data_IF_351471079082
#
_entry.id   IF_351471079082
#
_cell.length_a   1.000
_cell.length_b   1.000
_cell.length_c   1.000
_cell.angle_alpha   90.00
_cell.angle_beta   90.00
_cell.angle_gamma   90.00
#
_symmetry.space_group_name_H-M   'P 1'
#
loop_
_entity.id
_entity.type
_entity.pdbx_description
1 polymer ?
#
# COMPACT_ATOMS: atom_id res chain seq x y z
N UNK A 1 -58.75 29.35 -10.72
CA UNK A 1 -59.15 27.94 -11.22
C UNK A 1 -57.70 28.01 -11.95
N UNK A 2 -56.28 27.84 -11.92
CA UNK A 2 -55.94 26.18 -11.30
C UNK A 2 -54.38 26.63 -10.46
N UNK A 3 -54.94 25.92 -8.82
CA UNK A 3 -53.57 25.45 -8.22
C UNK A 3 -53.02 24.82 -9.37
N UNK A 4 -51.52 24.39 -9.34
CA UNK A 4 -50.52 24.17 -9.43
C UNK A 4 -49.44 23.51 -8.23
N UNK A 5 -49.57 21.94 -7.59
CA UNK A 5 -48.76 22.64 -6.42
C UNK A 5 -46.64 22.34 -6.46
N UNK A 6 -46.30 22.29 -5.77
CA UNK A 6 -45.31 22.58 -5.36
C UNK A 6 -43.96 21.40 -5.50
N UNK A 7 -43.81 20.81 -6.09
CA UNK A 7 -43.06 20.01 -5.67
C UNK A 7 -41.85 20.13 -4.82
N UNK A 8 -42.01 18.70 -3.88
CA UNK A 8 -41.33 18.89 -3.13
C UNK A 8 -39.87 18.71 -3.27
N UNK A 9 -38.43 18.63 -1.97
CA UNK A 9 -37.34 19.06 -2.30
C UNK A 9 -36.67 17.80 -2.39
N UNK A 10 -36.09 16.68 -3.15
CA UNK A 10 -35.50 15.70 -3.84
C UNK A 10 -35.04 15.06 -1.95
N UNK A 11 -35.98 13.86 -1.53
CA UNK A 11 -36.03 13.21 -0.03
C UNK A 11 -34.03 12.55 -0.15
N UNK A 12 -33.17 12.60 1.03
CA UNK A 12 -31.74 12.24 1.23
C UNK A 12 -31.48 10.95 0.64
N UNK A 13 -29.65 11.33 0.38
CA UNK A 13 -29.33 10.52 0.15
C UNK A 13 -29.22 9.25 0.87
N UNK A 14 -29.85 8.21 0.46
CA UNK A 14 -29.99 7.11 1.33
C UNK A 14 -28.62 6.06 1.21
N UNK A 15 -27.42 6.64 2.19
CA UNK A 15 -26.54 5.53 2.07
C UNK A 15 -26.61 4.11 2.67
N UNK A 16 -26.36 3.57 1.98
CA UNK A 16 -26.75 2.38 1.91
C UNK A 16 -25.71 1.91 3.10
N UNK A 17 -26.83 1.21 4.06
CA UNK A 17 -26.34 0.86 6.03
C UNK A 17 -25.86 -0.52 5.62
N UNK A 18 -24.63 -0.62 6.37
CA UNK A 18 -23.91 -2.04 6.50
C UNK A 18 -24.43 -2.85 7.20
N UNK A 19 -25.09 -4.24 6.82
CA UNK A 19 -25.68 -5.23 6.82
C UNK A 19 -24.93 -5.94 8.41
N UNK A 20 -26.08 -6.96 8.90
CA UNK A 20 -25.52 -7.01 10.55
C UNK A 20 -24.24 -7.56 10.47
N UNK A 21 -24.08 -8.71 9.18
CA UNK A 21 -23.32 -9.66 9.19
C UNK A 21 -21.57 -8.49 8.87
N UNK A 22 -22.10 -7.47 8.23
CA UNK A 22 -20.91 -6.51 8.33
C UNK A 22 -20.26 -6.02 9.27
N UNK A 23 -21.32 -5.34 10.16
CA UNK A 23 -20.91 -5.22 11.50
C UNK A 23 -20.23 -6.57 12.25
N UNK A 24 -20.42 -7.30 12.34
CA UNK A 24 -19.52 -8.56 13.75
C UNK A 24 -18.55 -8.70 12.61
N UNK A 25 -18.21 -8.82 11.52
CA UNK A 25 -16.95 -8.84 10.80
C UNK A 25 -16.12 -7.56 10.99
N UNK A 26 -16.79 -6.60 10.59
CA UNK A 26 -15.58 -5.24 11.52
C UNK A 26 -15.30 -5.61 13.18
N UNK A 27 -16.25 -5.39 13.56
CA UNK A 27 -15.67 -6.09 14.94
C UNK A 27 -14.89 -7.15 14.86
N UNK A 28 -14.79 -8.34 14.75
CA UNK A 28 -13.98 -9.31 14.38
C UNK A 28 -12.41 -8.88 14.19
N UNK A 29 -12.36 -7.92 13.09
CA UNK A 29 -10.91 -7.56 12.09
C UNK A 29 -10.43 -6.86 13.33
N UNK A 30 -11.69 -5.75 14.26
CA UNK A 30 -10.32 -4.77 14.99
C UNK A 30 -10.10 -5.88 16.19
N UNK A 31 -10.52 -6.79 16.87
CA UNK A 31 -10.19 -7.63 17.57
C UNK A 31 -9.28 -7.96 17.54
N UNK A 32 -9.27 -8.82 15.80
CA UNK A 32 -7.93 -9.57 15.23
C UNK A 32 -7.04 -8.20 15.12
N UNK A 33 -6.81 -7.41 14.90
CA UNK A 33 -6.15 -5.94 14.54
C UNK A 33 -5.39 -5.78 16.27
N UNK A 34 -6.08 -5.67 16.88
CA UNK A 34 -5.17 -5.44 17.94
C UNK A 34 -4.30 -6.78 18.71
N UNK A 35 -5.24 -8.15 18.65
CA UNK A 35 -4.31 -9.34 18.42
C UNK A 35 -3.38 -9.38 17.96
N UNK A 36 -2.86 -8.99 16.18
CA UNK A 36 -2.12 -9.19 15.56
C UNK A 36 -0.65 -7.50 16.15
N UNK A 37 -1.28 -6.92 16.44
CA UNK A 37 -0.35 -5.66 16.61
C UNK A 37 0.35 -6.34 17.69
N UNK A 38 -0.11 -7.00 18.92
CA UNK A 38 0.42 -7.32 19.69
C UNK A 38 1.44 -8.70 19.61
N UNK A 39 1.28 -9.47 18.23
CA UNK A 39 2.13 -10.23 18.30
C UNK A 39 3.24 -9.63 17.35
N UNK A 40 2.71 -9.12 16.50
CA UNK A 40 3.99 -8.55 15.90
C UNK A 40 4.39 -7.73 16.86
N UNK A 41 4.10 -7.08 17.88
CA UNK A 41 5.19 -6.09 18.90
C UNK A 41 6.14 -7.24 19.23
N UNK A 42 6.21 -8.87 19.31
CA UNK A 42 7.04 -9.73 20.42
C UNK A 42 8.33 -9.80 19.71
N UNK A 43 8.36 -9.01 18.01
CA UNK A 43 9.46 -9.01 17.18
C UNK A 43 10.01 -7.54 16.67
N UNK A 44 9.00 -6.49 15.99
CA UNK A 44 8.53 -5.58 15.60
C UNK A 44 8.53 -4.34 16.60
N UNK A 45 9.64 -3.68 17.12
CA UNK A 45 10.28 -2.82 17.83
C UNK A 45 9.92 -1.06 17.33
N UNK A 46 8.83 -0.23 17.73
CA UNK A 46 9.20 1.16 17.33
C UNK A 46 8.64 1.27 15.78
N UNK A 47 7.65 0.59 15.45
CA UNK A 47 7.77 0.96 13.80
C UNK A 47 6.08 0.12 14.02
N UNK A 48 5.04 0.67 14.96
CA UNK A 48 3.66 0.14 14.66
C UNK A 48 3.27 1.19 13.76
N UNK A 49 3.34 2.61 13.55
CA UNK A 49 2.75 3.02 12.49
C UNK A 49 2.62 2.47 11.12
N UNK A 50 3.67 2.09 11.36
CA UNK A 50 4.34 1.25 9.64
C UNK A 50 3.54 -0.49 9.46
N UNK A 51 3.38 -1.13 10.35
CA UNK A 51 2.34 -2.06 10.38
C UNK A 51 0.79 -1.73 10.66
N UNK A 52 0.60 -0.33 10.75
CA UNK A 52 -1.14 -0.26 10.76
C UNK A 52 -0.55 0.35 9.45
N UNK A 53 0.11 0.71 8.55
CA UNK A 53 -0.12 1.42 7.05
C UNK A 53 -0.17 0.18 6.48
N UNK A 54 0.86 -0.74 6.38
CA UNK A 54 0.81 -1.93 5.75
C UNK A 54 -0.61 -3.31 5.76
N UNK A 55 -1.32 -3.20 7.02
CA UNK A 55 -2.59 -3.72 6.91
C UNK A 55 -3.45 -3.01 6.00
N UNK A 56 -3.58 -1.93 6.39
CA UNK A 56 -4.53 -0.90 5.68
C UNK A 56 -4.46 -1.19 3.74
N UNK A 57 -3.01 -1.22 3.73
CA UNK A 57 -2.55 -1.33 2.20
C UNK A 57 -3.32 -2.70 2.06
N UNK A 58 -2.62 -3.85 2.63
CA UNK A 58 -3.65 -5.25 2.24
C UNK A 58 -4.75 -5.06 2.01
N UNK A 59 -5.71 -4.72 3.15
CA UNK A 59 -6.99 -4.52 3.47
C UNK A 59 -7.64 -3.69 2.22
N UNK A 60 -7.30 -2.88 1.71
CA UNK A 60 -7.73 -1.65 0.80
C UNK A 60 -6.96 -2.22 -0.51
N UNK A 61 -6.59 -3.63 -1.01
CA UNK A 61 -5.96 -4.43 -2.11
C UNK A 61 -5.18 -3.32 -2.99
N UNK A 62 -3.99 -2.92 -1.93
CA UNK A 62 -3.55 -1.91 -2.71
C UNK A 62 -1.32 -2.33 -2.57
N UNK A 63 -0.32 -1.73 -3.13
CA UNK A 63 0.74 -2.44 -2.76
C UNK A 63 1.24 -1.31 -2.25
N UNK A 64 2.20 -1.03 -1.41
CA UNK A 64 3.31 -0.74 -0.58
C UNK A 64 4.63 -0.39 -1.00
N UNK A 65 5.36 0.83 -1.46
CA UNK A 65 6.43 1.13 -1.35
C UNK A 65 6.95 1.64 -0.13
N UNK A 66 8.55 1.16 0.41
CA UNK A 66 8.74 1.36 1.58
C UNK A 66 9.98 2.23 1.39
N UNK A 67 10.46 3.23 2.23
CA UNK A 67 11.51 4.05 1.59
C UNK A 67 11.96 3.83 3.38
N UNK A 68 13.51 4.04 3.42
CA UNK A 68 14.16 3.87 4.02
C UNK A 68 15.04 2.92 4.44
N UNK A 69 16.13 3.45 5.54
CA UNK A 69 17.93 3.15 5.71
C UNK A 69 18.14 1.54 5.49
N UNK A 70 19.38 1.06 4.98
CA UNK A 70 19.67 -0.59 5.39
C UNK A 70 19.51 -0.51 7.25
N UNK A 71 19.22 -2.28 7.30
CA UNK A 71 18.68 -2.04 8.97
C UNK A 71 18.03 -1.94 9.66
N UNK A 72 16.76 -1.53 8.82
CA UNK A 72 15.32 -1.02 9.57
C UNK A 72 14.56 -2.58 9.84
N UNK A 73 14.96 -3.65 10.18
CA UNK A 73 14.27 -4.74 10.13
C UNK A 73 13.17 -4.82 9.28
N UNK A 74 12.66 -4.10 7.88
CA UNK A 74 12.04 -4.08 6.92
C UNK A 74 11.73 -5.75 6.52
N UNK A 75 12.53 -6.57 6.27
CA UNK A 75 12.61 -7.87 6.06
C UNK A 75 11.72 -8.41 7.13
N UNK A 76 12.13 -8.41 8.26
CA UNK A 76 11.48 -8.58 9.58
C UNK A 76 10.08 -8.73 9.73
N UNK A 77 9.42 -7.43 9.43
CA UNK A 77 8.41 -6.96 9.42
C UNK A 77 7.36 -7.60 8.58
N UNK A 78 7.89 -8.04 7.15
CA UNK A 78 6.68 -8.84 6.32
C UNK A 78 6.85 -9.94 6.30
N UNK A 79 8.03 -10.49 6.90
CA UNK A 79 8.36 -12.22 7.63
C UNK A 79 7.03 -12.64 8.69
N UNK A 80 7.16 -11.45 9.44
CA UNK A 80 6.50 -11.73 10.59
C UNK A 80 4.89 -11.50 10.62
N UNK A 81 4.90 -10.30 9.63
CA UNK A 81 3.12 -10.05 8.91
C UNK A 81 2.73 -11.51 8.55
N UNK A 82 3.29 -12.03 7.15
CA UNK A 82 3.38 -13.59 6.15
C UNK A 82 3.11 -14.36 7.57
N UNK A 83 4.03 -14.40 8.38
CA UNK A 83 3.71 -15.59 9.30
C UNK A 83 2.60 -15.17 10.11
N UNK A 84 1.85 -14.54 10.72
CA UNK A 84 0.66 -13.90 11.56
C UNK A 84 -1.09 -14.42 10.59
N UNK A 85 -0.48 -14.33 9.50
CA UNK A 85 -1.41 -13.94 8.25
C UNK A 85 -1.56 -15.44 7.63
N UNK A 86 -0.81 -15.95 7.86
CA UNK A 86 -0.62 -17.27 6.98
C UNK A 86 -0.62 -17.62 5.35
N UNK A 87 0.40 -16.71 5.02
CA UNK A 87 0.20 -16.26 4.18
C UNK A 87 1.48 -16.54 3.82
N UNK A 88 1.83 -17.30 1.92
CA UNK A 88 3.41 -17.73 1.57
C UNK A 88 3.83 -16.48 0.88
N UNK A 89 4.98 -16.07 1.61
CA UNK A 89 6.22 -15.44 1.50
C UNK A 89 7.43 -15.61 0.34
N UNK A 90 7.73 -14.58 -0.52
CA UNK A 90 8.86 -14.93 -1.20
C UNK A 90 9.38 -13.67 -1.03
N UNK A 91 10.66 -13.42 -1.30
CA UNK A 91 11.75 -12.42 -1.40
C UNK A 91 11.85 -12.45 -2.46
N UNK A 92 12.14 -11.38 -3.53
CA UNK A 92 13.00 -11.29 -5.01
C UNK A 92 13.97 -10.08 -4.07
N UNK A 93 15.20 -10.29 -4.60
CA UNK A 93 16.09 -9.24 -4.56
C UNK A 93 16.12 -8.67 -6.11
N UNK A 94 16.61 -7.59 -6.20
CA UNK A 94 16.31 -6.79 -7.17
C UNK A 94 18.12 -6.31 -7.40
N UNK A 95 18.89 -7.11 -8.02
CA UNK A 95 20.30 -7.29 -8.75
C UNK A 95 20.39 -6.35 -9.93
N UNK A 96 21.40 -5.75 -10.78
CA UNK A 96 21.65 -5.48 -12.27
C UNK A 96 21.33 -6.28 -12.55
N UNK A 97 21.73 -7.32 -12.52
CA UNK A 97 21.43 -8.86 -13.73
C UNK A 97 20.52 -9.55 -13.80
N UNK A 98 19.58 -9.14 -12.45
CA UNK A 98 18.19 -9.53 -12.19
C UNK A 98 16.95 -9.34 -13.76
N UNK A 99 16.72 -10.69 -14.35
CA UNK A 99 15.50 -10.68 -15.59
C UNK A 99 14.48 -10.75 -15.41
N UNK A 100 13.91 -10.16 -15.99
CA UNK A 100 12.19 -10.65 -16.32
C UNK A 100 11.36 -11.48 -16.25
N UNK A 101 12.12 -12.68 -16.72
CA UNK A 101 11.63 -14.26 -16.20
C UNK A 101 12.39 -14.72 -14.90
N UNK A 102 13.26 -13.98 -14.22
CA UNK A 102 13.75 -14.56 -13.33
C UNK A 102 12.24 -14.49 -12.03
N UNK A 103 11.98 -13.43 -11.95
CA UNK A 103 10.70 -13.29 -11.42
C UNK A 103 9.25 -13.37 -11.51
N UNK A 104 8.97 -13.83 -13.06
CA UNK A 104 8.07 -13.98 -13.68
C UNK A 104 8.02 -15.74 -13.72
N UNK A 105 8.84 -16.44 -13.89
CA UNK A 105 8.96 -17.71 -13.90
C UNK A 105 10.04 -17.73 -15.56
N UNK A 106 10.46 -19.11 -15.71
CA UNK A 106 10.46 -19.81 -16.95
C UNK A 106 10.14 -21.19 -17.61
N UNK A 107 10.40 -21.08 -18.99
CA UNK A 107 9.96 -22.86 -19.30
C UNK A 107 10.92 -23.30 -19.72
N UNK A 108 11.03 -24.60 -18.64
CA UNK A 108 12.31 -25.26 -18.99
C UNK A 108 12.35 -26.58 -19.18
N UNK A 109 12.94 -27.24 -20.29
CA UNK A 109 12.72 -28.21 -20.85
C UNK A 109 12.52 -29.92 -20.06
N UNK A 110 11.78 -30.40 -19.49
CA UNK A 110 11.92 -31.19 -18.76
C UNK A 110 11.39 -32.53 -19.41
N UNK A 111 12.03 -34.22 -18.60
CA UNK A 111 12.05 -35.28 -19.85
C UNK A 111 10.50 -35.59 -18.68
N UNK A 112 9.57 -36.30 -19.45
CA UNK A 112 8.25 -36.59 -19.17
C UNK A 112 7.99 -38.06 -18.99
N UNK A 113 7.16 -38.40 -17.94
CA UNK A 113 7.25 -39.60 -17.47
C UNK A 113 7.84 -40.63 -18.15
N UNK A 114 7.81 -40.08 -19.53
CA UNK A 114 7.95 -41.47 -21.12
C UNK A 114 9.62 -40.98 -21.37
N UNK A 115 10.42 -42.17 -21.10
CA UNK A 115 11.92 -41.99 -21.12
C UNK A 115 11.94 -41.63 -22.47
N UNK A 116 12.33 -40.23 -23.53
CA UNK A 116 12.57 -39.88 -24.33
C UNK A 116 12.23 -38.84 -25.26
N UNK A 117 10.85 -39.03 -24.04
CA UNK A 117 10.10 -37.25 -24.60
C UNK A 117 10.56 -36.04 -23.82
N UNK A 118 10.88 -35.48 -23.91
CA UNK A 118 10.72 -33.77 -23.63
C UNK A 118 9.62 -32.55 -23.39
N UNK A 119 9.15 -31.87 -22.93
CA UNK A 119 8.51 -31.26 -22.81
C UNK A 119 8.60 -29.66 -22.10
N UNK A 120 8.45 -28.69 -22.68
CA UNK A 120 8.46 -27.42 -22.04
C UNK A 120 7.33 -27.13 -21.07
N UNK A 121 7.98 -26.78 -19.41
CA UNK A 121 7.20 -26.82 -18.00
C UNK A 121 7.52 -26.23 -18.16
N UNK A 122 6.31 -24.53 -17.70
CA UNK A 122 6.56 -23.42 -17.24
C UNK A 122 7.37 -23.92 -15.47
N UNK A 123 8.01 -23.23 -14.79
CA UNK A 123 8.46 -23.14 -13.75
C UNK A 123 7.99 -21.37 -12.90
N UNK A 124 7.31 -21.77 -12.59
CA UNK A 124 6.71 -20.59 -11.79
C UNK A 124 8.01 -19.80 -11.05
N UNK A 125 8.12 -18.32 -11.39
CA UNK A 125 8.85 -17.52 -10.48
C UNK A 125 8.55 -17.12 -9.14
N UNK A 126 9.36 -16.30 -8.15
CA UNK A 126 8.89 -16.09 -6.95
C UNK A 126 7.75 -15.44 -6.73
N UNK A 127 7.12 -14.32 -8.03
CA UNK A 127 6.07 -13.76 -8.14
C UNK A 127 4.98 -14.42 -7.54
N UNK A 128 4.64 -15.87 -7.52
CA UNK A 128 3.83 -16.44 -7.18
C UNK A 128 3.39 -16.73 -6.21
N UNK A 129 3.87 -15.96 -5.15
CA UNK A 129 3.47 -15.94 -3.70
C UNK A 129 2.00 -15.13 -3.29
N UNK A 130 1.99 -15.12 -1.88
CA UNK A 130 0.92 -14.13 -1.34
C UNK A 130 1.77 -12.47 -1.49
N UNK A 131 2.70 -13.02 -0.63
CA UNK A 131 3.26 -11.44 0.07
C UNK A 131 4.70 -11.37 -0.60
N UNK A 132 5.03 -11.04 -1.32
CA UNK A 132 6.28 -10.77 -2.11
C UNK A 132 7.00 -9.20 -1.87
N UNK A 133 8.06 -9.48 -1.47
CA UNK A 133 9.08 -8.49 -0.74
C UNK A 133 10.25 -8.72 -1.63
N UNK A 134 9.79 -6.98 -2.47
CA UNK A 134 10.70 -7.00 -3.43
C UNK A 134 11.93 -5.86 -3.30
N UNK A 135 12.86 -6.35 -2.82
CA UNK A 135 14.23 -5.62 -2.26
C UNK A 135 14.54 -4.95 -3.19
N UNK A 136 14.66 -3.56 -2.80
CA UNK A 136 16.03 -2.57 -3.68
C UNK A 136 15.40 -2.52 -5.05
N UNK A 137 13.96 -2.46 -5.07
CA UNK A 137 13.50 -2.03 -6.72
C UNK A 137 14.38 -1.24 -7.59
N UNK A 138 14.98 -0.46 -7.30
CA UNK A 138 15.67 0.73 -7.96
C UNK A 138 17.29 0.25 -8.35
N UNK A 139 18.07 -1.05 -8.12
CA UNK A 139 18.98 -1.42 -8.64
C UNK A 139 18.98 -2.52 -9.62
N UNK A 140 17.55 -2.49 -10.97
CA UNK A 140 17.34 -3.44 -11.69
C UNK A 140 17.11 -2.58 -13.02
N UNK A 141 17.30 -2.36 -14.00
CA UNK A 141 17.03 -1.92 -15.16
C UNK A 141 15.40 -1.53 -15.24
N UNK A 142 14.94 -0.78 -15.89
CA UNK A 142 13.14 -0.52 -16.06
C UNK A 142 12.41 -1.76 -16.58
N UNK A 143 13.20 -2.19 -17.74
CA UNK A 143 12.74 -3.27 -18.19
C UNK A 143 12.59 -4.55 -17.23
N UNK A 144 13.11 -4.97 -16.22
CA UNK A 144 12.40 -5.99 -15.34
C UNK A 144 11.62 -5.54 -14.06
N UNK A 145 11.49 -4.15 -13.71
CA UNK A 145 10.86 -3.31 -12.86
C UNK A 145 9.49 -3.14 -12.96
N UNK A 146 9.56 -3.20 -14.98
CA UNK A 146 8.21 -2.99 -15.42
C UNK A 146 7.59 -4.51 -15.31
N UNK A 147 7.80 -5.77 -15.17
CA UNK A 147 7.50 -7.14 -15.27
C UNK A 147 7.11 -7.03 -13.74
N UNK A 148 7.49 -6.87 -12.89
CA UNK A 148 7.23 -6.59 -11.27
C UNK A 148 5.70 -5.97 -11.56
N UNK A 149 5.98 -4.42 -12.36
CA UNK A 149 4.45 -4.04 -11.89
C UNK A 149 3.26 -4.34 -13.22
N UNK A 150 3.72 -4.79 -13.83
CA UNK A 150 2.25 -5.40 -14.86
C UNK A 150 1.86 -6.79 -13.89
N UNK A 151 2.68 -7.44 -13.30
CA UNK A 151 2.23 -8.53 -12.21
C UNK A 151 1.25 -7.75 -11.25
N UNK A 152 1.82 -6.80 -10.71
CA UNK A 152 0.68 -5.98 -9.65
C UNK A 152 -0.67 -5.61 -10.21
N UNK A 153 -0.56 -4.93 -11.16
CA UNK A 153 -2.09 -4.44 -12.21
C UNK A 153 -2.38 -5.56 -12.66
N UNK A 154 -1.97 -6.22 -13.04
CA UNK A 154 -2.88 -7.51 -13.57
C UNK A 154 -3.26 -8.98 -12.85
N UNK A 155 -2.93 -8.83 -11.86
CA UNK A 155 -2.75 -10.05 -11.52
C UNK A 155 -2.56 -11.58 -12.11
N UNK A 156 -2.10 -11.38 -12.87
CA UNK A 156 -1.52 -12.43 -14.10
C UNK A 156 -0.25 -12.01 -14.38
N UNK A 157 0.35 -13.86 -14.45
CA UNK A 157 1.39 -13.26 -15.39
C UNK A 157 1.46 -14.45 -16.87
N UNK A 158 1.44 -13.35 -17.89
CA UNK A 158 1.52 -14.45 -19.35
C UNK A 158 3.27 -14.66 -19.85
N UNK A 159 2.96 -16.30 -19.80
CA UNK A 159 4.20 -16.77 -20.48
C UNK A 159 4.01 -17.58 -21.61
N UNK A 160 4.64 -17.24 -22.88
CA UNK A 160 4.99 -18.34 -23.96
C UNK A 160 3.71 -18.84 -24.51
N UNK A 161 2.53 -17.61 -24.16
CA UNK A 161 1.20 -17.50 -24.76
C UNK A 161 0.05 -18.24 -23.99
N UNK A 162 0.62 -18.47 -22.62
CA UNK A 162 -0.40 -18.88 -21.72
C UNK A 162 -0.25 -18.03 -20.46
N UNK A 163 -1.79 -17.67 -19.68
CA UNK A 163 -1.78 -17.28 -18.57
C UNK A 163 -2.12 -17.83 -17.05
N UNK A 164 -1.20 -17.45 -16.22
CA UNK A 164 -1.06 -18.07 -15.00
C UNK A 164 -1.35 -16.80 -13.91
N UNK A 165 -2.55 -17.03 -13.57
CA UNK A 165 -3.12 -16.47 -12.02
C UNK A 165 -2.38 -16.46 -11.11
N UNK A 166 -2.16 -15.44 -10.55
CA UNK A 166 -1.36 -15.50 -8.90
C UNK A 166 -2.20 -15.84 -8.03
N UNK A 167 -1.70 -16.36 -7.21
CA UNK A 167 -2.54 -15.93 -5.65
C UNK A 167 -3.44 -15.49 -4.95
N UNK A 168 -4.66 -15.70 -4.51
CA UNK A 168 -4.96 -14.32 -3.58
C UNK A 168 -5.15 -14.73 -2.24
N UNK A 169 -5.29 -13.67 -1.27
CA UNK A 169 -4.72 -12.03 -1.58
C UNK A 169 -3.37 -11.93 -2.33
N UNK A 170 -3.12 -10.66 -2.94
CA UNK A 170 -1.76 -10.64 -3.14
C UNK A 170 -1.16 -9.05 -3.57
N UNK A 171 -0.09 -9.00 -2.20
CA UNK A 171 0.39 -7.97 -1.56
C UNK A 171 2.07 -7.48 -2.14
N UNK A 172 2.51 -6.95 -2.42
CA UNK A 172 3.87 -6.56 -3.00
C UNK A 172 4.51 -5.34 -1.92
N UNK A 173 5.39 -5.58 -1.46
CA UNK A 173 5.68 -4.32 -1.05
C UNK A 173 7.21 -4.27 -1.37
N UNK A 174 7.77 -3.11 -2.20
CA UNK A 174 8.79 -3.08 -3.10
C UNK A 174 9.61 -2.04 -2.01
N UNK A 175 10.87 -2.13 -1.78
CA UNK A 175 12.14 -1.02 -0.87
C UNK A 175 12.59 -0.42 -2.04
N UNK A 176 12.95 0.80 -1.37
CA UNK A 176 13.82 1.53 -2.35
C UNK A 176 14.84 1.95 -0.78
N UNK A 177 16.21 2.03 -1.35
CA UNK A 177 17.56 2.59 -0.35
C UNK A 177 17.86 3.96 -0.91
N UNK A 178 17.48 5.29 -0.18
CA UNK A 178 17.67 6.41 -0.67
C UNK A 178 19.36 6.72 -0.79
N UNK A 179 20.15 6.10 -0.40
CA UNK A 179 21.63 6.20 0.12
C UNK A 179 22.38 5.68 -1.32
N UNK A 180 22.16 4.96 -2.09
CA UNK A 180 22.95 4.35 -3.39
C UNK A 180 22.81 5.26 -4.37
N UNK A 181 23.29 5.65 -4.74
CA UNK A 181 23.79 6.86 -5.92
C UNK A 181 24.57 6.08 -7.39
N UNK A 182 24.97 4.64 -7.04
CA UNK A 182 25.74 4.16 -7.74
C UNK A 182 24.67 2.45 -8.50
N UNK A 183 24.59 3.03 -9.90
CA UNK A 183 23.97 1.49 -10.50
C UNK A 183 22.28 1.61 -10.09
N UNK A 184 21.83 2.47 -9.68
CA UNK A 184 20.80 2.75 -9.50
C UNK A 184 19.80 3.43 -10.76
N UNK A 185 18.54 2.57 -10.64
CA UNK A 185 17.48 3.26 -11.48
C UNK A 185 16.41 3.81 -11.09
N UNK A 186 16.13 5.10 -10.85
CA UNK A 186 15.07 5.47 -10.03
C UNK A 186 13.37 4.87 -11.09
N UNK A 187 12.67 4.90 -10.36
CA UNK A 187 11.14 4.48 -10.70
C UNK A 187 10.70 5.46 -11.26
N UNK A 188 10.48 5.58 -12.88
CA UNK A 188 9.49 7.05 -13.34
C UNK A 188 8.44 7.04 -12.53
N UNK A 189 7.87 8.30 -12.46
CA UNK A 189 6.74 8.57 -11.44
C UNK A 189 4.94 8.05 -12.43
N UNK A 190 4.97 7.66 -13.18
CA UNK A 190 3.91 6.76 -14.04
C UNK A 190 4.48 5.43 -13.61
N UNK A 191 5.36 4.94 -12.91
CA UNK A 191 5.89 3.40 -12.36
C UNK A 191 5.43 3.78 -10.74
N UNK A 192 5.89 4.34 -10.30
CA UNK A 192 5.30 4.96 -8.30
C UNK A 192 3.74 5.11 -8.02
N UNK A 193 3.67 5.87 -9.29
CA UNK A 193 1.91 5.87 -8.98
C UNK A 193 1.22 4.63 -9.21
N UNK A 194 1.63 3.32 -9.84
CA UNK A 194 0.94 1.97 -9.49
C UNK A 194 0.73 1.26 -7.81
N UNK A 195 1.87 2.17 -6.77
CA UNK A 195 1.65 1.69 -5.49
C UNK A 195 1.07 2.74 -4.81
N UNK A 196 0.46 1.93 -4.06
CA UNK A 196 -1.12 2.75 -3.49
C UNK A 196 -0.11 3.33 -2.20
N UNK A 197 0.26 3.13 -1.83
CA UNK A 197 1.16 3.83 -0.70
C UNK A 197 2.85 4.17 -0.57
N UNK A 198 3.72 4.94 -0.28
CA UNK A 198 4.59 5.21 0.03
C UNK A 198 4.92 5.40 1.63
N UNK A 199 5.61 4.94 2.43
CA UNK A 199 5.66 4.31 4.10
C UNK A 199 6.90 4.91 3.93
N UNK A 200 7.00 5.91 4.63
CA UNK A 200 8.36 6.33 5.55
C UNK A 200 9.16 5.60 6.24
N UNK A 201 9.87 5.14 6.48
CA UNK A 201 10.61 4.58 7.69
C UNK A 201 11.91 4.92 8.81
N UNK A 202 11.55 5.76 9.46
CA UNK A 202 12.63 6.76 10.02
C UNK A 202 13.54 5.69 11.01
N UNK A 203 14.44 6.41 11.63
CA UNK A 203 15.90 5.63 12.82
C UNK A 203 14.76 5.50 13.92
N UNK A 204 14.99 3.85 14.69
CA UNK A 204 14.34 3.86 15.43
C UNK A 204 14.74 5.37 16.77
N UNK A 205 14.47 4.96 17.84
CA UNK A 205 15.02 6.05 19.16
C UNK A 205 15.90 5.18 19.78
N UNK A 206 16.54 6.21 20.51
CA UNK A 206 17.40 5.29 21.50
C UNK A 206 17.05 4.19 21.96
N UNK A 207 15.73 4.16 22.73
CA UNK A 207 15.26 3.39 23.87
C UNK A 207 15.50 2.19 22.98
N UNK A 208 14.14 2.36 21.77
CA UNK A 208 13.80 1.21 20.88
C UNK A 208 15.01 0.54 20.37
N UNK A 209 15.92 1.34 19.88
CA UNK A 209 17.02 0.62 19.19
C UNK A 209 18.17 -0.38 20.32
N UNK A 210 17.85 0.28 21.89
CA UNK A 210 18.24 -0.51 22.86
C UNK A 210 17.97 -1.88 23.02
N UNK A 211 16.26 -1.89 23.07
CA UNK A 211 15.53 -2.84 23.04
C UNK A 211 15.90 -3.75 21.63
N UNK A 212 15.92 -3.38 20.47
CA UNK A 212 15.99 -4.08 19.14
C UNK A 212 17.70 -4.91 19.70
N UNK A 213 18.83 -4.20 19.98
CA UNK A 213 19.91 -4.92 19.99
C UNK A 213 19.83 -6.08 21.50
N UNK A 214 18.90 -5.64 22.49
CA UNK A 214 18.82 -7.07 23.68
C UNK A 214 18.28 -8.16 23.02
N UNK A 215 17.29 -7.19 22.02
CA UNK A 215 15.94 -8.84 21.59
C UNK A 215 16.31 -9.75 20.72
N UNK A 216 17.60 -8.56 19.96
CA UNK A 216 18.26 -9.75 18.69
C UNK A 216 19.35 -9.83 18.76
N UNK A 217 19.94 -10.14 20.41
CA UNK A 217 21.06 -10.90 20.63
C UNK A 217 21.16 -11.77 21.73
N UNK A 218 19.81 -11.61 21.70
CA UNK A 218 19.76 -13.03 22.93
C UNK A 218 18.81 -14.13 21.85
N UNK A 219 19.56 -15.38 22.77
CA UNK A 219 19.62 -16.60 22.02
C UNK A 219 18.44 -17.31 21.45
N UNK A 220 17.14 -16.35 21.76
CA UNK A 220 15.51 -17.28 21.58
C UNK A 220 15.13 -16.22 20.32
N UNK A 221 14.48 -15.81 19.19
CA UNK A 221 13.63 -15.49 18.51
C UNK A 221 12.37 -15.84 19.24
N UNK A 222 11.56 -14.86 18.92
CA UNK A 222 9.62 -15.72 19.70
C UNK A 222 9.41 -15.99 18.05
N UNK A 223 8.20 -17.31 18.70
CA UNK A 223 8.02 -18.11 17.37
C UNK A 223 6.74 -17.22 17.28
N UNK A 224 5.89 -16.70 15.91
CA UNK A 224 5.16 -15.90 15.76
C UNK A 224 3.55 -17.03 15.70
N UNK A 225 2.33 -16.75 16.68
CA UNK A 225 1.25 -17.33 16.01
C UNK A 225 0.60 -17.07 15.13
N UNK A 226 -0.13 -17.91 14.28
CA UNK A 226 -0.81 -17.74 13.38
C UNK A 226 -2.46 -17.00 13.53
N UNK A 227 -3.02 -15.83 13.42
CA UNK A 227 -3.88 -15.66 13.97
C UNK A 227 -5.27 -15.29 12.53
N UNK A 228 -4.61 -15.63 11.32
CA UNK A 228 -5.65 -15.12 10.26
C UNK A 228 -4.96 -15.91 9.23
N UNK A 229 -5.77 -16.47 8.58
CA UNK A 229 -5.94 -16.60 6.75
C UNK A 229 -6.25 -15.85 5.71
N UNK A 230 -5.31 -16.07 4.46
CA UNK A 230 -6.00 -15.82 3.12
C UNK A 230 -8.00 -15.54 2.76
N UNK A 231 -8.16 -16.71 3.08
CA UNK A 231 -9.88 -16.67 2.80
C UNK A 231 -9.86 -15.24 3.75
N UNK A 232 -10.00 -15.42 4.79
CA UNK A 232 -10.59 -14.64 6.16
C UNK A 232 -9.80 -12.67 5.78
N UNK A 233 -8.77 -12.52 4.86
CA UNK A 233 -8.44 -11.35 4.52
C UNK A 233 -9.22 -10.97 3.52
N UNK A 234 -9.54 -11.69 2.34
CA UNK A 234 -10.32 -12.00 1.54
C UNK A 234 -11.72 -11.70 1.86
N UNK A 235 -11.95 -11.69 2.41
CA UNK A 235 -13.65 -11.40 3.32
C UNK A 235 -13.64 -10.12 3.84
N UNK A 236 -12.29 -9.71 4.75
CA UNK A 236 -12.37 -8.57 4.77
C UNK A 236 -12.35 -7.42 3.88
N UNK A 237 -11.50 -7.49 3.13
CA UNK A 237 -11.14 -6.75 1.57
C UNK A 237 -12.31 -6.50 0.94
N UNK A 238 -13.29 -7.71 1.20
CA UNK A 238 -14.57 -7.57 0.30
C UNK A 238 -15.58 -6.39 1.48
N UNK A 239 -16.17 -6.75 2.90
CA UNK A 239 -16.33 -5.71 3.66
C UNK A 239 -16.00 -4.39 3.19
N UNK A 240 -14.55 -4.26 3.57
CA UNK A 240 -14.03 -2.78 2.91
C UNK A 240 -14.47 -2.55 1.84
N UNK A 241 -14.57 -3.20 0.50
CA UNK A 241 -14.97 -2.02 -0.58
C UNK A 241 -16.65 -1.80 -0.14
N UNK A 242 -17.55 -2.66 0.77
CA UNK A 242 -18.96 -2.23 0.74
C UNK A 242 -18.77 -0.86 2.20
N UNK A 243 -18.26 -0.39 2.72
CA UNK A 243 -18.56 0.29 3.41
C UNK A 243 -18.59 1.55 3.24
N UNK A 244 -19.54 2.42 3.58
CA UNK A 244 -20.56 3.71 2.93
C UNK A 244 -19.30 4.56 3.12
N UNK A 245 -19.13 5.63 1.94
CA UNK A 245 -18.35 7.43 2.03
C UNK A 245 -19.67 7.91 2.02
N UNK A 246 -19.79 9.00 3.26
CA UNK A 246 -20.98 10.28 2.61
C UNK A 246 -19.63 11.26 1.46
N UNK A 247 -21.16 11.85 0.74
CA UNK A 247 -20.63 12.69 -0.48
C UNK A 247 -19.28 13.75 0.06
N UNK A 248 -20.08 14.03 1.12
CA UNK A 248 -18.74 15.51 1.66
C UNK A 248 -17.11 14.78 1.91
N UNK A 249 -17.13 13.37 2.18
CA UNK A 249 -15.61 12.74 2.00
C UNK A 249 -14.65 12.61 0.52
N UNK A 250 -15.82 12.37 -0.29
CA UNK A 250 -15.46 12.38 -1.60
C UNK A 250 -15.34 13.61 -2.07
N UNK A 251 -15.96 14.90 -2.26
CA UNK A 251 -15.91 16.27 -2.06
C UNK A 251 -14.29 16.68 -1.52
N UNK A 252 -14.01 16.41 -0.26
CA UNK A 252 -12.97 16.57 0.22
C UNK A 252 -11.61 15.67 -0.37
N UNK A 253 -12.04 14.72 -0.11
CA UNK A 253 -11.08 13.81 -1.67
C UNK A 253 -10.44 14.55 -2.50
N UNK A 254 -11.60 14.95 -3.48
CA UNK A 254 -11.51 15.65 -4.74
C UNK A 254 -10.71 16.67 -4.69
N UNK A 255 -10.75 17.66 -3.63
CA UNK A 255 -10.75 19.00 -3.56
C UNK A 255 -9.38 18.89 -3.22
N UNK A 256 -8.74 18.13 -2.35
CA UNK A 256 -7.31 17.96 -1.48
C UNK A 256 -6.54 17.22 -2.96
N UNK A 257 -6.67 16.55 -3.83
CA UNK A 257 -6.07 16.04 -4.77
C UNK A 257 -5.81 16.97 -5.52
N UNK A 258 -7.14 18.03 -6.12
CA UNK A 258 -6.90 19.39 -7.33
C UNK A 258 -6.12 20.35 -6.49
N UNK A 259 -6.43 20.77 -5.38
CA UNK A 259 -5.75 21.49 -4.39
C UNK A 259 -3.74 21.35 -4.69
N UNK A 260 -3.42 20.24 -5.03
CA UNK A 260 -2.01 19.87 -5.31
C UNK A 260 -1.37 19.74 -6.45
N UNK A 261 -2.61 20.58 -7.56
CA UNK A 261 -2.04 20.73 -8.77
C UNK A 261 -1.63 22.41 -8.85
N UNK A 262 -0.06 22.52 -9.42
CA UNK A 262 0.40 23.74 -9.62
C UNK A 262 -0.41 24.71 -10.78
N UNK A 263 -1.24 24.20 -11.77
CA UNK A 263 -1.61 25.02 -12.26
C UNK A 263 -3.27 25.28 -12.38
N UNK A 264 -3.59 24.70 -11.15
CA UNK A 264 -5.04 24.84 -10.98
C UNK A 264 -5.30 26.10 -10.10
N UNK A 265 -6.80 26.80 -10.52
CA UNK A 265 -7.08 27.51 -9.80
C UNK A 265 -7.33 27.41 -8.74
N UNK A 266 -7.70 26.40 -8.03
CA UNK A 266 -8.35 25.76 -6.62
C UNK A 266 -6.65 25.80 -6.09
N UNK A 267 -5.65 25.66 -6.49
CA UNK A 267 -4.55 25.24 -5.80
C UNK A 267 -3.82 26.67 -5.19
N UNK A 268 -3.86 26.32 -3.44
CA UNK A 268 -3.60 27.06 -2.43
C UNK A 268 -1.92 27.55 -3.13
N UNK A 269 -1.59 29.10 -2.24
CA UNK A 269 -0.15 29.88 -3.21
C UNK A 269 0.88 29.43 -2.50
N UNK A 270 0.95 28.41 -1.65
CA UNK A 270 2.07 27.66 -1.03
C UNK A 270 2.12 26.29 -2.53
N UNK A 271 1.20 25.85 -2.67
CA UNK A 271 1.13 24.62 -3.63
C UNK A 271 2.19 25.73 -5.27
N UNK A 272 1.31 26.52 -5.65
CA UNK A 272 1.77 27.11 -6.37
C UNK A 272 3.21 27.50 -6.73
N UNK A 273 3.78 27.99 -5.37
CA UNK A 273 5.47 28.33 -5.25
C UNK A 273 6.20 27.05 -4.86
N UNK A 274 5.48 26.04 -4.42
CA UNK A 274 6.34 24.81 -3.81
C UNK A 274 6.46 23.38 -5.23
N UNK A 275 5.12 23.09 -5.74
CA UNK A 275 5.23 22.04 -6.42
C UNK A 275 5.36 22.31 -7.43
N UNK A 276 6.28 21.02 -7.85
CA UNK A 276 6.17 20.97 -10.16
C UNK A 276 5.19 19.96 -10.66
N UNK A 277 4.62 19.05 -10.13
CA UNK A 277 3.94 18.21 -10.07
C UNK A 277 2.63 17.45 -9.16
N UNK A 278 1.17 17.63 -9.49
CA UNK A 278 0.51 17.43 -8.72
C UNK A 278 -0.06 15.47 -8.51
N UNK A 279 -0.75 14.93 -7.68
CA UNK A 279 -1.35 14.07 -7.91
C UNK A 279 -2.58 14.41 -8.98
N UNK A 280 -2.83 12.82 -9.76
CA UNK A 280 -3.35 12.62 -10.91
C UNK A 280 -5.07 12.19 -9.72
N UNK A 281 -5.86 11.62 -10.71
CA UNK A 281 -7.28 10.71 -10.24
C UNK A 281 -6.96 9.57 -9.54
N UNK A 282 -6.17 8.95 -9.74
CA UNK A 282 -5.82 7.51 -9.18
C UNK A 282 -5.51 7.70 -7.21
N UNK A 283 -5.13 8.84 -7.37
CA UNK A 283 -4.84 9.27 -6.04
C UNK A 283 -6.13 9.40 -5.00
N UNK A 284 -7.00 9.83 -5.91
CA UNK A 284 -8.55 9.72 -5.00
C UNK A 284 -9.12 8.78 -4.86
N UNK A 285 -8.89 7.71 -5.83
CA UNK A 285 -9.23 6.51 -5.73
C UNK A 285 -8.55 5.50 -4.52
N UNK A 286 -7.40 5.91 -4.42
CA UNK A 286 -6.67 5.23 -2.92
C UNK A 286 -6.76 6.09 -1.70
N UNK A 287 -7.51 7.32 -1.96
CA UNK A 287 -7.53 8.00 -0.58
C UNK A 287 -8.38 7.04 0.31
N UNK A 288 -9.86 7.36 -1.12
CA UNK A 288 -11.01 6.38 -0.77
C UNK A 288 -10.91 5.67 -0.10
N UNK A 289 -10.26 4.65 -0.56
CA UNK A 289 -9.79 2.80 -0.30
C UNK A 289 -9.11 2.35 0.76
N UNK A 290 -8.25 3.60 1.25
CA UNK A 290 -6.83 3.45 2.02
C UNK A 290 -7.98 4.00 3.90
N UNK A 291 -8.95 5.49 3.22
CA UNK A 291 -9.62 6.08 4.50
C UNK A 291 -11.03 4.67 4.65
N UNK A 292 -11.82 3.73 3.32
CA UNK A 292 -12.56 2.69 3.92
C UNK A 292 -11.57 1.62 4.64
N UNK A 293 -10.49 1.27 4.36
CA UNK A 293 -9.78 0.27 5.45
C UNK A 293 -9.14 0.78 6.48
N UNK A 294 -8.90 2.21 6.29
CA UNK A 294 -8.63 2.59 7.80
C UNK A 294 -9.92 2.77 8.99
N UNK A 295 -10.78 2.67 8.61
CA UNK A 295 -12.23 3.15 9.05
C UNK A 295 -12.65 1.82 9.73
N UNK A 296 -12.49 0.29 8.97
CA UNK A 296 -13.09 -0.76 9.74
C UNK A 296 -11.90 -1.53 10.13
N UNK A 297 -10.46 -1.12 10.11
CA UNK A 297 -9.41 -1.72 10.95
C UNK A 297 -9.53 -1.01 12.49
N UNK A 298 -9.91 0.51 12.40
CA UNK A 298 -10.76 0.84 13.50
C UNK A 298 -11.80 0.50 13.89
N UNK A 299 -12.57 -0.45 13.82
CA UNK A 299 -13.84 -0.78 13.74
C UNK A 299 -14.98 0.42 13.20
N UNK A 300 -14.72 1.29 12.80
CA UNK A 300 -15.78 2.51 11.96
C UNK A 300 -16.81 1.53 10.92
N UNK A 301 -17.76 1.43 10.70
CA UNK A 301 -18.44 1.43 10.36
C UNK A 301 -18.98 2.74 8.89
N UNK A 302 -18.57 3.62 8.42
CA UNK A 302 -19.04 4.33 7.81
C UNK A 302 -17.50 5.47 7.87
N UNK A 303 -17.12 5.86 7.07
CA UNK A 303 -15.59 6.96 6.52
C UNK A 303 -15.78 8.46 7.13
N UNK A 304 -15.00 8.78 7.81
CA UNK A 304 -14.77 9.94 8.22
C UNK A 304 -13.76 10.69 7.76
N UNK A 305 -13.53 12.35 7.57
CA UNK A 305 -12.20 12.86 7.26
C UNK A 305 -11.20 12.38 8.21
N UNK A 306 -11.53 12.39 9.38
CA UNK A 306 -10.18 11.76 10.36
C UNK A 306 -9.58 10.10 9.54
N UNK A 307 -10.34 9.51 8.69
CA UNK A 307 -9.46 8.64 7.92
C UNK A 307 -8.69 8.54 6.72
N UNK A 308 -9.51 9.49 6.12
CA UNK A 308 -8.74 10.31 5.27
C UNK A 308 -7.42 11.37 6.00
N UNK A 309 -7.29 11.88 6.54
CA UNK A 309 -6.23 11.95 7.04
C UNK A 309 -5.00 11.36 7.48
N UNK A 310 -5.53 10.16 8.02
CA UNK A 310 -4.47 9.21 8.48
C UNK A 310 -3.93 8.22 7.43
N UNK A 311 -4.76 8.57 6.14
CA UNK A 311 -3.90 8.09 4.65
C UNK A 311 -3.76 8.82 3.98
N UNK A 312 -3.43 10.36 3.87
CA UNK A 312 -2.87 11.05 2.79
C UNK A 312 -1.96 11.33 3.11
N UNK A 313 -0.99 10.96 3.90
CA UNK A 313 0.62 11.34 3.66
C UNK A 313 1.28 9.88 2.86
N UNK A 314 0.96 8.88 2.90
CA UNK A 314 0.70 7.40 2.46
C UNK A 314 0.66 7.56 1.23
N UNK A 315 -0.84 7.95 0.75
CA UNK A 315 -1.43 8.28 -0.76
C UNK A 315 -0.06 9.61 -1.52
N UNK A 316 -0.34 10.54 -1.22
CA UNK A 316 0.50 11.28 -2.05
C UNK A 316 1.88 11.69 -2.15
N UNK A 317 2.50 11.24 -0.91
CA UNK A 317 3.87 11.37 -0.64
C UNK A 317 4.42 11.13 -1.88
N UNK A 318 4.45 10.27 -2.79
CA UNK A 318 5.27 9.95 -4.07
C UNK A 318 4.59 9.96 -5.41
N UNK A 319 3.36 11.70 -4.69
CA UNK A 319 2.36 12.17 -6.27
C UNK A 319 2.62 13.41 -6.36
N UNK A 320 3.15 14.09 -5.06
CA UNK A 320 3.68 15.58 -5.20
C UNK A 320 5.40 15.46 -5.76
N UNK A 321 5.63 16.29 -6.58
CA UNK A 321 7.09 16.69 -6.52
C UNK A 321 7.11 18.17 -6.03
N UNK A 322 7.87 18.40 -5.33
CA UNK A 322 8.74 19.50 -4.74
C UNK A 322 9.43 19.99 -6.24
N UNK A 323 9.46 21.32 -6.63
CA UNK A 323 10.51 22.12 -7.36
C UNK A 323 11.71 22.61 -6.36
N UNK A 324 12.51 23.00 -7.27
CA UNK A 324 13.84 22.87 -6.81
C UNK A 324 13.81 24.25 -6.00
N UNK A 325 13.35 25.56 -5.87
CA UNK A 325 13.22 26.34 -4.78
C UNK A 325 12.82 26.00 -3.76
N UNK A 326 11.62 24.71 -3.58
CA UNK A 326 10.85 23.86 -1.94
C UNK A 326 12.07 23.36 -1.29
N UNK A 327 12.99 22.46 -2.21
CA UNK A 327 14.34 21.96 -2.09
C UNK A 327 15.04 22.46 -1.50
N UNK A 328 15.61 23.95 -1.67
CA UNK A 328 16.10 25.09 -1.08
C UNK A 328 15.92 25.10 0.14
N UNK A 329 14.40 25.56 0.48
CA UNK A 329 13.67 25.73 1.14
C UNK A 329 13.57 24.77 2.37
N UNK A 330 14.10 23.50 2.29
CA UNK A 330 14.01 22.58 3.01
C UNK A 330 12.44 22.41 2.55
N UNK A 331 11.39 22.73 2.04
CA UNK A 331 10.26 21.76 1.98
C UNK A 331 10.27 20.59 1.17
N UNK A 332 9.60 19.14 1.67
CA UNK A 332 9.11 18.49 1.18
C UNK A 332 7.89 18.14 0.57
N UNK A 333 7.70 16.85 0.15
CA UNK A 333 6.55 16.68 0.00
C UNK A 333 5.02 16.65 1.32
N UNK A 334 5.88 15.58 2.26
CA UNK A 334 5.07 15.69 3.06
C UNK A 334 4.74 16.73 3.44
N UNK A 335 5.57 17.68 4.24
CA UNK A 335 5.22 19.56 3.96
C UNK A 335 4.66 19.89 3.25
N UNK A 336 3.56 19.91 2.34
CA UNK A 336 3.00 20.16 1.61
C UNK A 336 1.80 19.51 2.26
N UNK A 337 1.71 18.08 2.02
CA UNK A 337 0.36 17.15 2.75
C UNK A 337 -0.03 18.15 4.30
N UNK A 338 0.97 18.26 4.92
CA UNK A 338 0.73 18.31 6.29
C UNK A 338 0.02 19.99 6.17
N UNK A 339 0.32 20.81 5.10
CA UNK A 339 -0.37 22.24 4.90
C UNK A 339 -1.42 21.88 4.17
N UNK A 340 -1.96 20.76 3.09
CA UNK A 340 -2.93 20.73 3.18
C UNK A 340 -4.37 20.40 3.67
N UNK A 341 -3.55 19.19 4.75
CA UNK A 341 -4.84 18.81 5.78
C UNK A 341 -5.08 19.98 6.50
N UNK A 342 -3.91 20.67 6.92
CA UNK A 342 -4.38 21.72 8.06
C UNK A 342 -4.87 22.71 6.97
N UNK A 343 -5.21 23.04 6.22
CA UNK A 343 -6.67 23.86 5.30
C UNK A 343 -7.49 22.97 5.50
N UNK A 344 -7.77 21.89 5.26
CA UNK A 344 -8.75 21.26 5.20
C UNK A 344 -9.68 21.19 6.86
N UNK A 345 -8.80 20.75 7.34
CA UNK A 345 -9.16 21.09 8.98
C UNK A 345 -10.07 22.56 9.49
N UNK A 346 -9.19 23.19 8.83
CA UNK A 346 -9.67 24.68 9.25
C UNK A 346 -11.26 25.34 8.67
N UNK A 347 -11.55 24.50 7.39
CA UNK A 347 -12.71 24.61 6.68
C UNK A 347 -13.97 23.26 7.55
N UNK A 348 -13.89 22.19 7.41
CA UNK A 348 -14.78 21.16 8.84
C UNK A 348 -15.03 22.35 10.17
#
# INVERSE_FOLDING_TARGET
MSNDPKNPPAEGETVAKPSQGDLEAIHHLRDLYEAMSKELGKVIIGQQDVIERLLICILARGHALLMGVPGLAKTTIINALSQVMSLDFNRIQFTPDLMPSDITGTEILQETDQPGKRAFVFTKGPIFGNVILADEINRTPPKTQSALLEAMQEHRVTAAGRIYTLPSPFFVLATQNPIEQEGTYPLPEAQLDRFMFFIHVDYPTAAEEKRIAQETTSKSAPTLEKLIGGEEILRFQEVVQRVPVPDHIYDTAVEMVRQTRPNSEEAPDFVKQWVSWGAGPRAIQYLIRGAKAHAVLKGSYMVRFEDLEAVAESVLAHRILTNFQAQAEGRTSRTVIESLIELQTKKA
#
